data_IF_705443336038
#
_entry.id   IF_705443336038
#
_cell.length_a   1.000
_cell.length_b   1.000
_cell.length_c   1.000
_cell.angle_alpha   90.00
_cell.angle_beta   90.00
_cell.angle_gamma   90.00
#
_symmetry.space_group_name_H-M   'P 1'
#
loop_
_entity.id
_entity.type
_entity.pdbx_description
1 polymer ?
#
# COMPACT_ATOMS: atom_id res chain seq x y z
N UNK A 1 52.95 -10.32 17.60
CA UNK A 1 52.39 -11.35 16.94
C UNK A 1 51.33 -11.20 16.71
N UNK A 2 50.47 -10.44 15.92
CA UNK A 2 48.93 -10.04 15.86
C UNK A 2 48.47 -10.58 14.83
N UNK A 3 46.92 -11.33 15.42
CA UNK A 3 46.68 -12.47 14.86
C UNK A 3 45.49 -11.63 14.21
N UNK A 4 45.38 -11.39 13.10
CA UNK A 4 44.48 -10.72 11.57
C UNK A 4 43.38 -12.13 11.89
N UNK A 5 41.93 -11.61 12.25
CA UNK A 5 40.94 -12.12 11.83
C UNK A 5 40.45 -11.46 11.51
N UNK A 6 39.85 -12.27 9.73
CA UNK A 6 39.10 -11.74 8.87
C UNK A 6 37.83 -11.68 9.35
N UNK A 7 37.18 -10.00 9.02
CA UNK A 7 36.10 -9.85 8.58
C UNK A 7 35.42 -11.09 8.25
N UNK A 8 34.27 -11.74 8.77
CA UNK A 8 33.81 -11.98 7.83
C UNK A 8 32.28 -11.68 7.42
N UNK A 9 32.01 -11.79 6.33
CA UNK A 9 31.17 -10.66 5.22
C UNK A 9 29.97 -11.03 5.92
N UNK A 10 29.21 -10.08 6.64
CA UNK A 10 27.96 -9.90 7.44
C UNK A 10 26.72 -10.90 6.01
N UNK A 11 26.31 -11.93 6.62
CA UNK A 11 25.35 -12.05 6.11
C UNK A 11 23.88 -11.78 5.63
N UNK A 12 23.64 -10.89 4.71
CA UNK A 12 22.51 -10.66 4.83
C UNK A 12 21.25 -11.58 4.48
N UNK A 13 20.80 -11.44 5.82
CA UNK A 13 19.80 -12.44 6.46
C UNK A 13 18.61 -12.24 5.38
N UNK A 14 18.66 -13.23 4.59
CA UNK A 14 17.48 -13.40 3.44
C UNK A 14 16.17 -13.95 4.10
N UNK A 15 15.00 -13.19 4.40
CA UNK A 15 14.32 -13.99 5.23
C UNK A 15 13.45 -15.34 4.61
N UNK A 16 13.30 -16.39 5.26
CA UNK A 16 12.69 -17.30 5.13
C UNK A 16 11.44 -17.48 4.15
N UNK A 17 11.45 -18.46 3.07
CA UNK A 17 10.44 -18.31 1.87
C UNK A 17 9.51 -18.49 2.56
N UNK A 18 8.75 -19.30 3.57
CA UNK A 18 7.45 -19.04 4.54
C UNK A 18 6.96 -17.71 4.37
N UNK A 19 7.83 -16.59 4.89
CA UNK A 19 7.63 -15.17 5.73
C UNK A 19 7.36 -14.77 3.87
N UNK A 20 7.91 -14.69 2.90
CA UNK A 20 7.66 -14.28 2.06
C UNK A 20 6.26 -14.44 1.29
N UNK A 21 5.88 -15.63 1.58
CA UNK A 21 4.61 -15.73 1.32
C UNK A 21 3.57 -15.62 2.17
N UNK A 22 3.60 -15.48 3.22
CA UNK A 22 2.97 -14.84 4.16
C UNK A 22 2.81 -13.18 3.65
N UNK A 23 3.85 -12.81 3.86
CA UNK A 23 3.81 -11.07 3.45
C UNK A 23 3.44 -10.88 1.74
N UNK A 24 3.37 -11.63 0.83
CA UNK A 24 2.95 -11.57 -0.48
C UNK A 24 1.35 -11.98 -0.35
N UNK A 25 0.86 -12.81 0.28
CA UNK A 25 -0.26 -12.53 0.56
C UNK A 25 -0.79 -11.96 1.46
N UNK A 26 -0.24 -11.20 2.34
CA UNK A 26 -0.63 -10.10 2.86
C UNK A 26 -0.45 -8.79 1.93
N UNK A 27 0.07 -8.33 1.67
CA UNK A 27 0.39 -7.74 0.53
C UNK A 27 -0.55 -7.76 -0.77
N UNK A 28 -0.74 -8.75 -1.34
CA UNK A 28 -1.81 -8.96 -2.24
C UNK A 28 -3.49 -8.58 -2.14
N UNK A 29 -3.67 -8.92 -0.70
CA UNK A 29 -5.09 -8.61 -0.03
C UNK A 29 -5.28 -7.00 0.17
N UNK A 30 -3.95 -6.62 0.34
CA UNK A 30 -4.05 -4.84 0.85
C UNK A 30 -3.98 -4.55 -0.80
N UNK A 31 -3.41 -5.15 -1.79
CA UNK A 31 -3.41 -4.34 -2.70
C UNK A 31 -4.95 -4.44 -3.63
N UNK A 32 -5.78 -5.18 -3.48
CA UNK A 32 -7.13 -5.80 -3.87
C UNK A 32 -7.55 -4.70 -3.27
N UNK A 33 -7.88 -4.36 -2.20
CA UNK A 33 -8.78 -3.75 -0.96
C UNK A 33 -8.31 -1.86 -1.21
N UNK A 34 -7.05 -1.69 -1.11
CA UNK A 34 -6.35 -0.11 -1.68
C UNK A 34 -7.08 -0.04 -3.12
N UNK A 35 -6.40 -0.41 -4.19
CA UNK A 35 -6.88 -0.09 -5.43
C UNK A 35 -8.36 -0.32 -5.35
N UNK A 36 -9.26 -0.94 -5.17
CA UNK A 36 -10.81 -0.81 -5.14
C UNK A 36 -11.00 0.19 -4.69
N UNK A 37 -10.72 0.61 -3.29
CA UNK A 37 -10.95 1.77 -2.44
C UNK A 37 -10.72 3.31 -3.27
N UNK A 38 -9.43 3.49 -4.26
CA UNK A 38 -9.13 4.36 -4.77
C UNK A 38 -10.01 4.58 -5.96
N UNK A 39 -10.51 3.79 -6.75
CA UNK A 39 -11.47 3.47 -7.75
C UNK A 39 -12.34 3.84 -7.66
N UNK A 40 -12.76 3.09 -6.33
CA UNK A 40 -14.34 4.22 -6.08
C UNK A 40 -14.52 5.45 -5.68
N UNK A 41 -12.86 6.30 -5.12
CA UNK A 41 -12.79 7.13 -4.50
C UNK A 41 -12.71 8.23 -5.35
N UNK A 42 -11.99 7.52 -6.96
CA UNK A 42 -11.72 8.75 -7.87
C UNK A 42 -13.42 8.63 -8.88
N UNK A 43 -13.90 7.42 -8.82
CA UNK A 43 -15.54 7.78 -9.06
C UNK A 43 -16.22 8.09 -8.37
N UNK A 44 -16.15 9.16 -7.02
CA UNK A 44 -16.59 9.80 -6.34
C UNK A 44 -17.76 8.91 -5.28
N UNK A 45 -18.01 7.50 -5.18
CA UNK A 45 -18.84 6.67 -4.34
C UNK A 45 -18.45 6.78 -2.87
N UNK A 46 -17.31 7.32 -2.59
CA UNK A 46 -16.72 7.37 -1.29
C UNK A 46 -15.15 7.98 -0.62
N UNK A 47 -15.52 8.79 0.28
CA UNK A 47 -14.86 10.27 0.86
C UNK A 47 -13.11 9.40 0.80
N UNK A 48 -12.41 10.65 0.06
CA UNK A 48 -10.94 10.52 0.28
C UNK A 48 -10.58 9.79 1.82
N UNK A 49 -11.29 10.47 2.97
CA UNK A 49 -10.56 10.46 4.07
C UNK A 49 -11.03 8.58 4.72
N UNK A 50 -11.30 7.96 3.97
CA UNK A 50 -11.39 6.21 3.63
C UNK A 50 -9.89 5.70 3.30
N UNK A 51 -9.05 6.95 2.79
CA UNK A 51 -7.73 6.30 2.37
C UNK A 51 -7.14 6.66 3.25
N UNK A 52 -7.38 7.14 4.41
CA UNK A 52 -6.86 7.37 6.11
C UNK A 52 -6.05 5.76 6.32
N UNK A 53 -4.40 5.69 7.16
CA UNK A 53 -4.26 4.69 6.26
C UNK A 53 -3.81 3.69 6.06
N UNK A 54 -4.04 3.87 4.45
CA UNK A 54 -4.29 2.86 3.47
C UNK A 54 -2.94 3.36 2.54
N UNK A 55 -2.94 5.21 2.23
CA UNK A 55 -1.99 5.85 1.44
C UNK A 55 -1.30 6.72 2.25
N UNK A 56 -0.23 6.89 1.91
CA UNK A 56 0.44 8.28 2.26
C UNK A 56 -0.41 9.61 2.54
N UNK A 57 -0.13 10.13 3.16
CA UNK A 57 -0.43 11.82 2.85
C UNK A 57 -0.36 12.52 1.73
N UNK A 58 0.99 12.34 1.37
CA UNK A 58 1.47 12.99 -0.45
C UNK A 58 0.72 12.13 -1.01
N UNK A 59 0.10 10.83 -1.36
CA UNK A 59 -0.88 10.80 -2.14
C UNK A 59 -2.60 10.94 -1.93
N UNK A 60 -2.92 10.93 -0.66
CA UNK A 60 -3.92 11.28 -0.29
C UNK A 60 -4.14 12.92 -0.92
N UNK A 61 -3.23 13.93 -0.86
CA UNK A 61 -3.20 14.89 -1.07
C UNK A 61 -2.95 15.02 -3.27
N UNK A 62 -2.79 14.31 -3.64
CA UNK A 62 -2.84 13.93 -5.15
C UNK A 62 -4.25 13.70 -5.51
N UNK A 63 -4.46 12.61 -4.61
CA UNK A 63 -6.18 11.99 -4.92
C UNK A 63 -7.20 13.29 -4.63
N UNK A 64 -6.84 13.91 -3.76
CA UNK A 64 -7.75 15.21 -3.63
C UNK A 64 -7.53 16.29 -4.74
N UNK A 65 -6.45 16.52 -5.07
CA UNK A 65 -6.44 18.00 -5.76
C UNK A 65 -6.79 16.89 -7.33
N UNK A 66 -6.80 15.64 -8.02
CA UNK A 66 -7.06 15.14 -8.78
C UNK A 66 -8.70 15.24 -8.92
N UNK A 67 -9.34 14.87 -7.88
CA UNK A 67 -11.20 15.04 -7.50
C UNK A 67 -11.52 16.47 -7.55
N UNK A 68 -10.73 17.06 -7.18
CA UNK A 68 -11.61 18.61 -7.11
C UNK A 68 -10.89 18.96 -8.84
N UNK A 69 -10.04 19.07 -10.01
CA UNK A 69 -10.14 19.23 -10.83
C UNK A 69 -10.72 18.73 -11.75
N UNK A 70 -11.28 17.35 -11.43
CA UNK A 70 -11.72 16.80 -12.27
C UNK A 70 -13.69 17.38 -12.47
N UNK A 71 -14.14 17.90 -13.54
CA UNK A 71 -15.52 18.34 -13.01
C UNK A 71 -16.74 17.03 -13.11
N UNK A 72 -17.81 17.06 -12.32
CA UNK A 72 -18.77 16.45 -12.00
C UNK A 72 -19.14 15.85 -13.71
N UNK A 73 -19.08 14.53 -13.60
CA UNK A 73 -20.04 14.61 -14.87
C UNK A 73 -18.97 13.98 -16.30
N UNK A 74 -17.72 14.49 -15.86
CA UNK A 74 -16.66 13.63 -16.83
C UNK A 74 -16.61 12.33 -16.70
N UNK A 75 -16.40 12.15 -15.47
CA UNK A 75 -16.12 10.41 -14.94
C UNK A 75 -17.54 9.85 -15.58
N UNK A 76 -18.15 9.26 -16.62
CA UNK A 76 -19.16 8.71 -16.98
C UNK A 76 -19.77 7.83 -15.86
N UNK A 77 -20.32 7.58 -15.35
CA UNK A 77 -21.16 6.97 -14.33
C UNK A 77 -21.26 5.55 -13.91
N UNK A 78 -20.25 4.61 -14.91
CA UNK A 78 -19.90 3.42 -14.55
C UNK A 78 -18.62 3.04 -13.44
N UNK A 79 -18.94 2.32 -13.12
CA UNK A 79 -18.50 1.50 -11.82
C UNK A 79 -17.22 1.26 -12.00
N UNK A 80 -15.72 1.68 -11.86
CA UNK A 80 -14.57 1.22 -12.01
C UNK A 80 -14.28 -0.46 -10.97
N UNK A 81 -14.77 -1.20 -12.02
CA UNK A 81 -14.15 -2.82 -11.12
C UNK A 81 -12.78 -3.10 -11.74
N UNK A 82 -12.38 -3.49 -10.62
CA UNK A 82 -11.20 -4.65 -10.39
C UNK A 82 -11.12 -5.74 -11.22
N UNK A 83 -10.54 -6.00 -12.23
CA UNK A 83 -10.48 -7.33 -12.87
C UNK A 83 -9.13 -8.28 -12.85
N UNK A 84 -7.95 -7.80 -12.70
CA UNK A 84 -6.79 -8.26 -12.68
C UNK A 84 -5.52 -7.35 -11.70
N UNK A 85 -5.57 -8.41 -10.61
CA UNK A 85 -4.01 -7.64 -9.75
C UNK A 85 -2.85 -9.09 -9.47
N UNK A 86 -1.49 -8.07 -10.40
CA UNK A 86 -0.56 -9.09 -10.12
C UNK A 86 0.18 -8.37 -8.80
N UNK A 87 0.86 -8.75 -8.14
CA UNK A 87 1.74 -8.05 -7.15
C UNK A 87 3.02 -8.85 -7.09
N UNK A 88 4.69 -8.26 -7.48
CA UNK A 88 5.67 -8.55 -7.25
C UNK A 88 6.38 -7.78 -6.37
N UNK A 89 6.81 -8.53 -5.50
CA UNK A 89 7.88 -8.21 -4.23
C UNK A 89 8.96 -7.90 -3.87
N UNK A 90 9.12 -6.60 -4.16
CA UNK A 90 10.53 -5.95 -4.27
C UNK A 90 11.50 -6.27 -3.52
N UNK A 91 11.03 -6.61 -2.13
CA UNK A 91 11.82 -7.35 -0.67
C UNK A 91 10.73 -6.97 0.64
N UNK A 92 11.18 -7.67 1.71
CA UNK A 92 10.64 -7.51 2.71
C UNK A 92 9.17 -6.92 3.13
N UNK A 93 9.14 -5.24 2.56
CA UNK A 93 8.28 -4.64 3.14
C UNK A 93 8.29 -3.70 1.94
N UNK A 94 8.39 -4.00 0.49
CA UNK A 94 8.02 -3.11 -0.56
C UNK A 94 7.33 -3.89 -1.51
N UNK A 95 6.36 -3.92 -2.18
CA UNK A 95 5.84 -4.17 -3.56
C UNK A 95 5.03 -3.50 -4.70
N UNK A 96 5.66 -4.06 -6.09
CA UNK A 96 4.69 -3.29 -6.95
C UNK A 96 3.46 -4.10 -7.69
N UNK A 97 2.70 -3.12 -8.06
CA UNK A 97 1.52 -3.64 -8.44
C UNK A 97 1.22 -3.34 -9.65
N UNK A 98 0.55 -3.75 -10.57
CA UNK A 98 0.17 -3.90 -11.82
C UNK A 98 -1.14 -4.53 -12.10
N UNK A 99 -2.06 -3.96 -12.62
CA UNK A 99 -3.27 -4.74 -13.22
C UNK A 99 -3.94 -3.42 -13.84
N UNK A 100 -5.37 -4.21 -14.05
CA UNK A 100 -6.50 -4.14 -15.18
C UNK A 100 -7.66 -3.64 -14.21
N UNK A 101 -8.46 -2.54 -14.69
CA UNK A 101 -9.55 -1.97 -13.96
C UNK A 101 -10.50 -1.96 -15.21
N UNK A 102 -11.74 -2.47 -15.81
CA UNK A 102 -12.92 -1.77 -16.56
C UNK A 102 -13.53 -0.71 -15.95
N UNK A 103 -13.83 0.12 -16.65
CA UNK A 103 -14.24 1.57 -16.54
C UNK A 103 -15.63 1.09 -17.83
N UNK A 104 -17.54 1.34 -17.37
CA UNK A 104 -17.98 1.08 -18.77
C UNK A 104 -17.62 0.34 -19.49
N UNK A 105 -17.81 0.32 -21.05
CA UNK A 105 -16.86 -0.29 -21.77
C UNK A 105 -15.69 -0.79 -21.66
N UNK A 106 -14.36 0.29 -21.53
CA UNK A 106 -12.78 0.25 -21.81
C UNK A 106 -12.47 -0.04 -20.52
N UNK A 107 -11.23 -1.43 -20.77
CA UNK A 107 -10.12 -2.19 -20.39
C UNK A 107 -9.04 -0.90 -20.24
N UNK A 108 -8.94 -0.85 -18.97
CA UNK A 108 -7.59 0.14 -18.64
C UNK A 108 -6.93 -0.29 -17.58
N UNK A 109 -4.99 -0.16 -17.89
CA UNK A 109 -4.51 -0.45 -16.81
C UNK A 109 -3.96 0.58 -15.56
N UNK A 110 -3.32 -0.08 -14.47
CA UNK A 110 -2.77 0.66 -13.62
C UNK A 110 -1.51 0.20 -13.08
N UNK A 111 -0.60 0.95 -12.41
CA UNK A 111 0.49 0.86 -11.69
C UNK A 111 0.32 1.15 -10.72
N UNK A 112 0.67 0.58 -9.26
CA UNK A 112 1.44 1.21 -8.00
C UNK A 112 1.88 0.31 -7.55
N UNK A 113 2.89 1.21 -6.54
CA UNK A 113 3.68 0.58 -5.41
C UNK A 113 3.28 0.75 -3.60
N UNK A 114 3.30 0.07 -3.44
CA UNK A 114 2.90 -0.35 -1.52
C UNK A 114 4.38 -0.73 -0.89
N UNK A 115 4.43 0.26 0.53
CA UNK A 115 5.43 -0.33 1.40
C UNK A 115 4.95 -0.30 2.39
N UNK A 116 5.85 -0.79 3.02
CA UNK A 116 5.30 -1.01 4.82
C UNK A 116 6.17 0.18 5.61
N UNK A 117 5.17 0.97 6.20
CA UNK A 117 5.74 2.31 6.43
C UNK A 117 5.37 1.84 7.77
N UNK A 118 6.25 2.65 8.99
CA UNK A 118 6.43 2.56 10.30
C UNK A 118 4.88 3.50 10.56
N UNK A 119 4.24 3.08 11.65
CA UNK A 119 2.80 3.95 11.48
C UNK A 119 2.73 3.80 13.04
N UNK A 120 2.37 4.98 13.96
CA UNK A 120 2.49 4.78 15.04
C UNK A 120 1.23 4.28 15.68
N UNK A 121 0.74 3.35 16.65
CA UNK A 121 -0.09 2.30 17.22
C UNK A 121 -0.85 3.09 18.27
N UNK A 122 -1.46 3.83 18.50
CA UNK A 122 -2.34 3.90 19.77
C UNK A 122 -2.43 2.92 20.31
N UNK A 123 -1.40 2.23 21.27
CA UNK A 123 -2.01 1.30 22.27
C UNK A 123 -3.10 1.27 23.24
N UNK A 124 -4.35 1.37 23.09
CA UNK A 124 -5.24 1.67 24.20
C UNK A 124 -5.20 0.43 25.13
N UNK A 125 -4.86 0.27 25.86
CA UNK A 125 -4.97 -0.85 26.98
C UNK A 125 -4.68 0.20 27.98
N UNK A 126 -5.79 0.48 28.66
CA UNK A 126 -6.01 1.17 29.89
C UNK A 126 -6.18 -0.01 31.01
N UNK A 127 -5.65 -0.25 31.90
CA UNK A 127 -5.66 -1.35 33.26
C UNK A 127 -3.99 -1.60 33.98
N UNK A 128 -2.90 -1.47 33.09
CA UNK A 128 -1.27 -1.38 33.62
C UNK A 128 -0.68 -0.31 33.27
N UNK A 129 -0.26 0.72 34.15
CA UNK A 129 0.89 1.83 33.98
C UNK A 129 1.60 1.36 32.83
N UNK A 130 1.52 1.86 31.38
CA UNK A 130 2.05 1.37 30.15
C UNK A 130 3.64 1.94 30.34
N UNK A 131 4.59 1.49 30.65
CA UNK A 131 6.20 2.11 30.30
C UNK A 131 6.31 2.50 28.52
N UNK A 132 6.18 3.66 28.52
CA UNK A 132 5.73 4.27 27.03
C UNK A 132 6.82 3.55 25.76
N UNK A 133 6.85 2.56 26.20
CA UNK A 133 7.82 2.07 24.36
C UNK A 133 6.18 2.47 23.68
N UNK A 134 6.44 3.67 22.86
CA UNK A 134 5.77 4.03 21.70
C UNK A 134 5.88 2.90 21.01
N UNK A 135 4.38 2.10 20.40
CA UNK A 135 4.56 0.77 20.12
C UNK A 135 4.78 1.36 18.02
N UNK A 136 5.51 1.26 17.51
CA UNK A 136 5.51 1.46 16.39
C UNK A 136 5.07 0.11 15.38
N UNK A 137 4.16 0.31 14.57
CA UNK A 137 3.32 -0.63 13.76
C UNK A 137 4.01 -1.09 12.50
N UNK A 138 4.44 -1.67 11.40
CA UNK A 138 4.86 -1.79 10.20
C UNK A 138 3.32 -2.15 9.49
N UNK A 139 2.97 -0.97 8.43
CA UNK A 139 1.67 -1.26 7.67
C UNK A 139 1.48 -1.39 6.26
N UNK A 140 1.22 -1.57 5.57
CA UNK A 140 1.49 -1.34 3.95
C UNK A 140 0.52 -0.09 3.79
N UNK A 141 1.34 0.48 2.91
CA UNK A 141 0.56 1.96 2.64
C UNK A 141 0.94 1.96 0.85
N UNK A 142 0.08 2.39 -0.02
CA UNK A 142 0.35 2.79 -0.81
C UNK A 142 0.88 3.94 -1.38
N UNK A 143 2.12 4.19 -1.68
CA UNK A 143 2.95 5.02 -1.99
C UNK A 143 3.30 5.48 -3.32
N UNK A 144 2.47 4.92 -4.41
CA UNK A 144 2.76 5.42 -5.89
C UNK A 144 1.53 4.96 -6.49
N UNK A 145 0.59 5.54 -7.51
CA UNK A 145 -0.33 5.07 -7.74
C UNK A 145 -0.87 5.87 -9.09
N UNK A 146 -0.81 4.89 -10.38
CA UNK A 146 -0.98 5.82 -12.09
C UNK A 146 -1.92 4.86 -12.54
N UNK A 147 -2.65 5.36 -13.21
CA UNK A 147 -3.42 5.04 -14.26
C UNK A 147 -3.37 5.08 -15.87
N UNK A 148 -3.48 4.11 -16.38
CA UNK A 148 -2.69 4.14 -18.04
C UNK A 148 -3.99 4.26 -18.99
#
# INVERSE_FOLDING_TARGET
>A
MTRSEPAEPAVATVPPRRALSKATVDARRFAIRTITLVLEIVDRRRTVGQLDGFATAHLIDQVTALIRLTPPGVMSGDTATLRRVHVQMLGPGAAEIFGSYRRGERVRAFAARIEQLPCRVRTTTATVRPVLTRAVEYRWQLVAFTLV
#
